data_IF_193788590649
#
_entry.id   IF_193788590649
#
_cell.length_a   1.000
_cell.length_b   1.000
_cell.length_c   1.000
_cell.angle_alpha   90.00
_cell.angle_beta   90.00
_cell.angle_gamma   90.00
#
_symmetry.space_group_name_H-M   'P 1'
#
loop_
_entity.id
_entity.type
_entity.pdbx_description
1 polymer ?
#
# COMPACT_ATOMS: atom_id res chain seq x y z
N UNK A 1 7.76 -23.62 17.01
CA UNK A 1 8.83 -22.44 17.35
C UNK A 1 7.97 -20.86 16.71
N UNK A 2 7.46 -20.88 15.19
CA UNK A 2 7.33 -19.56 14.72
C UNK A 2 5.65 -19.13 14.97
N UNK A 3 4.94 -20.62 16.01
CA UNK A 3 3.63 -19.56 16.20
C UNK A 3 3.43 -19.35 17.31
N UNK A 4 4.78 -19.38 18.70
CA UNK A 4 4.77 -18.46 19.92
C UNK A 4 5.36 -17.33 19.46
N UNK A 5 6.40 -17.22 18.51
CA UNK A 5 7.00 -15.89 18.08
C UNK A 5 5.98 -14.98 17.85
N UNK A 6 5.18 -15.39 17.03
CA UNK A 6 3.58 -14.62 16.69
C UNK A 6 3.08 -13.79 17.79
N UNK A 7 2.62 -14.48 19.00
CA UNK A 7 2.02 -13.97 20.04
C UNK A 7 2.44 -12.77 20.11
N UNK A 8 3.67 -12.54 20.84
CA UNK A 8 4.72 -11.57 21.69
C UNK A 8 4.86 -10.26 20.52
N UNK A 9 5.18 -10.33 19.28
CA UNK A 9 4.90 -9.70 17.66
C UNK A 9 4.20 -8.82 18.25
N UNK A 10 2.85 -9.75 17.94
CA UNK A 10 1.65 -8.68 18.02
C UNK A 10 1.35 -7.79 19.34
N UNK A 11 1.77 -8.20 20.64
CA UNK A 11 1.93 -7.54 21.99
C UNK A 11 2.96 -6.11 21.77
N UNK A 12 3.96 -6.41 21.25
CA UNK A 12 4.49 -5.36 20.64
C UNK A 12 4.22 -4.43 19.70
N UNK A 13 3.94 -4.84 18.70
CA UNK A 13 3.12 -4.20 17.93
C UNK A 13 1.89 -3.31 18.34
N UNK A 14 0.94 -3.71 19.03
CA UNK A 14 0.22 -2.82 20.23
C UNK A 14 0.66 -1.87 20.52
N UNK A 15 1.49 -2.53 21.61
CA UNK A 15 2.08 -1.26 22.75
C UNK A 15 3.01 -0.21 21.66
N UNK A 16 3.69 -0.32 20.97
CA UNK A 16 3.84 0.24 19.60
C UNK A 16 3.28 1.52 19.14
N UNK A 17 2.17 1.06 18.67
CA UNK A 17 0.61 1.42 18.76
C UNK A 17 0.34 2.81 19.43
N UNK A 18 0.02 2.39 20.94
CA UNK A 18 -0.60 3.01 21.93
C UNK A 18 0.39 4.18 21.86
N UNK A 19 1.83 3.77 22.50
CA UNK A 19 2.98 4.83 22.37
C UNK A 19 3.05 5.56 21.73
N UNK A 20 2.92 5.48 20.24
CA UNK A 20 2.56 6.34 18.81
C UNK A 20 1.41 7.54 18.73
N UNK A 21 0.32 6.74 19.45
CA UNK A 21 -0.98 7.55 19.82
C UNK A 21 -1.00 8.46 20.93
N UNK A 22 -0.34 7.61 22.13
CA UNK A 22 -0.33 8.96 23.63
C UNK A 22 0.99 9.93 23.23
N UNK A 23 2.09 9.59 22.11
CA UNK A 23 2.77 10.43 22.37
C UNK A 23 2.70 12.04 21.71
N UNK A 24 1.22 11.58 20.81
CA UNK A 24 1.43 12.44 19.46
C UNK A 24 0.67 14.08 19.83
N UNK A 25 -0.05 14.10 21.27
CA UNK A 25 -0.73 15.18 22.33
C UNK A 25 0.58 16.30 22.43
N UNK A 26 1.21 15.81 23.22
CA UNK A 26 2.66 15.89 23.60
C UNK A 26 4.09 17.17 22.67
N UNK A 27 3.85 16.63 21.81
CA UNK A 27 4.68 17.53 20.35
C UNK A 27 3.33 18.12 19.40
N UNK A 28 2.38 18.22 19.84
CA UNK A 28 1.48 18.61 18.63
C UNK A 28 1.33 20.19 18.17
N UNK A 29 1.03 20.70 19.76
CA UNK A 29 1.07 21.97 19.85
C UNK A 29 2.25 22.82 19.64
N UNK A 30 3.31 22.72 20.21
CA UNK A 30 4.69 22.57 19.84
C UNK A 30 5.07 23.44 18.29
N UNK A 31 4.98 21.80 17.94
CA UNK A 31 5.30 21.84 16.51
C UNK A 31 4.13 22.86 15.70
N UNK A 32 3.51 22.54 15.70
CA UNK A 32 2.06 23.47 15.48
C UNK A 32 2.51 24.30 14.87
N UNK A 33 2.67 25.30 16.60
CA UNK A 33 3.39 27.05 16.55
C UNK A 33 5.00 27.34 15.58
N UNK A 34 5.65 25.81 16.26
CA UNK A 34 6.49 26.61 15.19
C UNK A 34 6.57 26.36 13.42
N UNK A 35 5.84 25.96 13.26
CA UNK A 35 5.54 25.84 12.09
C UNK A 35 5.06 27.10 11.67
N UNK A 36 3.99 28.01 11.97
CA UNK A 36 3.79 29.33 11.75
C UNK A 36 4.46 29.93 11.35
N UNK A 37 5.85 29.72 12.67
CA UNK A 37 6.95 30.91 12.56
C UNK A 37 7.72 30.61 11.08
N UNK A 38 8.23 29.34 10.97
CA UNK A 38 9.25 28.99 10.14
C UNK A 38 8.80 28.58 8.57
N UNK A 39 8.05 28.67 8.38
CA UNK A 39 7.00 28.03 6.74
C UNK A 39 7.49 29.31 6.16
N UNK A 40 6.78 30.81 6.86
CA UNK A 40 6.79 32.36 5.98
C UNK A 40 8.11 32.20 5.95
N UNK A 41 9.35 32.40 6.41
CA UNK A 41 10.65 32.37 6.36
C UNK A 41 11.05 31.33 5.26
N UNK A 42 10.41 29.93 5.06
CA UNK A 42 11.08 29.00 3.95
C UNK A 42 10.78 29.46 2.35
N UNK A 43 8.92 29.42 2.67
CA UNK A 43 8.99 30.30 1.56
C UNK A 43 9.67 31.70 0.84
N UNK A 44 10.51 32.49 1.32
CA UNK A 44 10.98 33.14 0.96
C UNK A 44 11.91 33.03 0.17
N UNK A 45 12.49 31.72 -0.18
CA UNK A 45 13.86 30.75 -0.65
C UNK A 45 13.27 30.26 -2.02
N UNK A 46 12.64 31.29 -2.58
CA UNK A 46 12.12 30.39 -3.91
C UNK A 46 12.62 29.79 -4.69
N UNK A 47 14.07 29.18 -4.66
CA UNK A 47 14.83 28.25 -5.55
C UNK A 47 14.73 27.46 -5.03
N UNK A 48 14.71 27.30 -3.36
CA UNK A 48 14.11 25.39 -3.04
C UNK A 48 12.36 25.15 -3.37
N UNK A 49 11.89 25.99 -3.88
CA UNK A 49 10.16 25.78 -4.30
C UNK A 49 10.54 24.46 -5.66
N UNK A 50 10.66 24.56 -6.65
CA UNK A 50 10.80 23.83 -7.55
C UNK A 50 11.43 22.25 -6.96
N UNK A 51 12.19 22.67 -5.96
CA UNK A 51 12.78 21.40 -5.61
C UNK A 51 11.89 20.67 -4.60
N UNK A 52 11.28 21.34 -3.30
CA UNK A 52 10.52 20.72 -2.93
C UNK A 52 8.85 19.81 -3.90
N UNK A 53 8.83 20.83 -4.67
CA UNK A 53 7.71 20.29 -5.53
C UNK A 53 7.92 19.31 -6.13
N UNK A 54 8.88 19.08 -7.14
CA UNK A 54 9.45 17.90 -7.59
C UNK A 54 9.73 16.68 -6.38
N UNK A 55 9.87 16.92 -5.35
CA UNK A 55 9.94 16.06 -4.21
C UNK A 55 8.54 15.57 -3.92
N UNK A 56 7.87 16.37 -3.74
CA UNK A 56 6.23 16.24 -3.50
C UNK A 56 5.31 15.46 -4.40
N UNK A 57 5.97 15.65 -5.90
CA UNK A 57 4.99 14.98 -6.86
C UNK A 57 5.35 13.23 -6.56
N UNK A 58 6.57 12.82 -6.30
CA UNK A 58 7.18 11.37 -6.06
C UNK A 58 5.90 10.81 -5.09
N UNK A 59 5.62 11.40 -3.95
CA UNK A 59 4.33 11.31 -3.46
C UNK A 59 3.08 11.40 -3.73
N UNK A 60 2.83 11.65 -4.67
CA UNK A 60 1.28 12.36 -5.19
C UNK A 60 0.92 10.99 -6.04
N UNK A 61 -0.80 11.02 -5.64
CA UNK A 61 -1.13 9.77 -5.88
C UNK A 61 -0.94 8.69 -7.23
N UNK A 62 -0.47 9.77 -8.30
CA UNK A 62 0.03 8.97 -9.49
C UNK A 62 1.10 8.17 -9.54
N UNK A 63 1.72 9.09 -8.93
CA UNK A 63 3.55 7.87 -8.66
C UNK A 63 3.29 6.62 -7.68
N UNK A 64 2.42 6.39 -6.87
CA UNK A 64 2.70 5.31 -6.05
C UNK A 64 1.85 4.23 -7.08
N UNK A 65 0.81 4.59 -7.76
CA UNK A 65 0.22 4.30 -8.16
C UNK A 65 0.44 3.19 -9.56
N UNK A 66 1.43 4.31 -10.43
CA UNK A 66 2.40 3.67 -11.48
C UNK A 66 2.89 2.63 -10.59
N UNK A 67 3.56 3.03 -9.71
CA UNK A 67 4.77 2.31 -8.88
C UNK A 67 4.12 0.86 -8.11
N UNK A 68 2.70 0.67 -7.64
CA UNK A 68 2.00 -0.50 -7.66
C UNK A 68 2.19 -1.61 -8.73
N UNK A 69 1.54 -0.85 -9.54
CA UNK A 69 1.43 -1.57 -11.04
C UNK A 69 2.87 -1.78 -11.25
N UNK A 70 4.02 -1.42 -11.48
CA UNK A 70 5.39 -2.03 -11.63
C UNK A 70 5.52 -3.36 -10.55
N UNK A 71 5.53 -2.87 -9.02
CA UNK A 71 5.35 -3.98 -8.16
C UNK A 71 5.03 -5.36 -8.62
N UNK A 72 3.25 -4.76 -8.83
CA UNK A 72 2.51 -6.06 -9.50
C UNK A 72 3.23 -6.86 -10.10
N UNK A 73 3.88 -6.21 -11.17
CA UNK A 73 4.64 -7.01 -12.19
C UNK A 73 5.88 -7.60 -11.54
N UNK A 74 6.78 -7.08 -10.79
CA UNK A 74 8.07 -7.21 -10.76
C UNK A 74 8.24 -7.92 -9.40
N UNK A 75 7.04 -8.71 -8.47
CA UNK A 75 7.07 -9.32 -7.24
C UNK A 75 6.34 -10.82 -7.38
N UNK A 76 6.28 -11.68 -6.47
CA UNK A 76 5.58 -12.53 -6.17
C UNK A 76 4.39 -12.58 -6.15
N UNK A 77 2.60 -13.33 -6.40
CA UNK A 77 1.69 -13.02 -6.37
C UNK A 77 1.21 -12.72 -4.83
N UNK A 78 1.82 -13.28 -3.94
CA UNK A 78 1.25 -12.61 -2.73
C UNK A 78 1.88 -11.23 -2.39
N UNK A 79 3.20 -11.00 -2.56
CA UNK A 79 3.44 -10.05 -2.56
C UNK A 79 2.77 -8.74 -2.72
N UNK A 80 2.85 -8.93 -4.33
CA UNK A 80 1.52 -8.20 -5.02
C UNK A 80 0.58 -8.17 -3.93
N UNK A 81 -0.27 -8.65 -4.20
CA UNK A 81 -1.53 -8.58 -3.55
C UNK A 81 -1.63 -8.03 -1.69
N UNK A 82 -0.34 -8.58 -1.02
CA UNK A 82 0.16 -7.59 -0.04
C UNK A 82 0.28 -6.40 -0.04
N UNK A 83 1.48 -6.05 -1.02
CA UNK A 83 1.47 -4.11 -0.89
C UNK A 83 0.72 -3.78 -1.60
N UNK A 84 -0.40 -4.15 -3.07
CA UNK A 84 -1.48 -3.20 -3.43
C UNK A 84 -2.36 -2.97 -2.39
N UNK A 85 -3.18 -4.38 -2.05
CA UNK A 85 -3.78 -4.15 -0.59
C UNK A 85 -4.11 -3.46 0.36
N UNK A 86 -2.55 -3.55 1.17
CA UNK A 86 -2.11 -3.11 2.15
C UNK A 86 -2.55 -1.54 1.71
N UNK A 87 -1.92 -0.68 0.42
CA UNK A 87 -1.90 0.35 0.37
C UNK A 87 -2.94 1.07 0.03
N UNK A 88 -3.93 0.35 -0.71
CA UNK A 88 -5.41 1.05 -0.36
C UNK A 88 -5.81 1.28 0.78
N UNK A 89 -5.80 0.18 1.87
CA UNK A 89 -6.04 0.37 2.98
C UNK A 89 -5.81 1.53 3.68
N UNK A 90 -4.40 1.74 3.55
CA UNK A 90 -3.68 2.56 4.15
C UNK A 90 -4.40 3.93 3.64
N UNK A 91 -4.59 4.26 2.28
CA UNK A 91 -5.61 5.59 1.54
C UNK A 91 -6.21 5.87 2.18
N UNK A 92 -7.33 5.00 2.58
CA UNK A 92 -8.65 4.69 3.55
C UNK A 92 -8.53 5.16 4.65
N UNK A 93 -7.37 4.45 5.14
CA UNK A 93 -7.61 4.63 6.85
C UNK A 93 -6.74 6.25 7.32
N UNK A 94 -6.19 6.65 6.00
CA UNK A 94 -5.64 8.30 6.50
C UNK A 94 -6.90 8.91 5.79
N UNK A 95 -7.11 9.00 4.69
CA UNK A 95 -8.31 10.07 4.42
C UNK A 95 -9.58 9.98 5.38
N UNK A 96 -10.63 9.03 5.51
CA UNK A 96 -11.09 8.69 5.86
C UNK A 96 -11.27 8.39 7.69
N UNK A 97 -11.04 7.88 7.88
CA UNK A 97 -10.93 7.31 9.70
C UNK A 97 -9.86 8.42 10.73
N UNK A 98 -8.62 8.28 9.78
CA UNK A 98 -7.67 9.30 10.61
C UNK A 98 -8.00 10.80 10.69
N UNK A 99 -8.05 11.45 9.39
CA UNK A 99 -7.84 12.84 9.24
C UNK A 99 -10.10 13.24 9.83
N UNK A 100 -10.96 12.38 9.76
CA UNK A 100 -12.15 12.45 10.62
C UNK A 100 -11.73 12.68 12.33
N UNK A 101 -11.06 11.76 12.37
CA UNK A 101 -10.66 12.10 14.08
C UNK A 101 -10.02 13.16 14.90
N UNK A 102 -9.04 13.37 13.90
CA UNK A 102 -8.23 14.86 14.43
C UNK A 102 -8.83 16.14 14.10
N UNK A 103 -9.37 16.17 12.98
CA UNK A 103 -9.85 17.50 12.09
C UNK A 103 -8.85 19.14 12.65
N UNK A 104 -8.03 18.70 12.56
CA UNK A 104 -6.72 19.40 12.84
C UNK A 104 -7.15 20.44 11.22
N UNK A 105 -6.73 21.71 11.94
CA UNK A 105 -6.64 22.65 10.65
C UNK A 105 -5.10 22.70 10.03
N UNK A 106 -5.22 23.11 8.46
CA UNK A 106 -4.01 22.89 7.82
C UNK A 106 -3.14 24.38 8.46
N UNK A 107 -1.57 24.66 8.44
CA UNK A 107 -1.09 26.30 8.58
C UNK A 107 -1.81 27.23 7.97
N UNK A 108 -2.10 27.08 6.42
CA UNK A 108 -2.49 28.41 6.05
C UNK A 108 -4.05 28.30 6.03
N UNK A 109 -4.85 27.55 6.96
CA UNK A 109 -6.08 27.92 7.49
C UNK A 109 -5.56 28.69 8.37
N UNK A 110 -4.89 28.77 9.00
CA UNK A 110 -5.06 29.90 10.40
C UNK A 110 -4.20 30.89 10.39
N UNK A 111 -2.94 31.10 9.62
CA UNK A 111 -1.85 31.99 9.24
C UNK A 111 -1.96 32.39 7.70
N UNK A 112 -1.93 33.76 7.72
CA UNK A 112 -1.76 34.57 6.39
C UNK A 112 -0.73 34.39 5.75
N UNK A 113 0.47 34.78 6.28
CA UNK A 113 1.97 34.23 5.68
C UNK A 113 2.13 33.49 5.14
N UNK A 114 1.52 32.67 5.52
CA UNK A 114 1.37 31.10 5.19
C UNK A 114 0.99 30.82 3.54
N UNK A 115 1.62 30.60 2.18
CA UNK A 115 1.27 30.31 1.49
C UNK A 115 1.21 29.22 0.79
N UNK A 116 -0.55 28.19 0.64
CA UNK A 116 -0.49 26.97 -0.11
C UNK A 116 0.18 26.93 -1.64
N UNK A 117 0.44 26.16 -1.77
CA UNK A 117 0.91 25.88 -3.45
C UNK A 117 -0.68 25.08 -4.01
N UNK A 118 -1.19 24.07 -3.41
CA UNK A 118 -2.87 24.29 -3.84
C UNK A 118 -3.24 23.96 -3.02
N UNK A 119 -4.58 24.22 -3.37
CA UNK A 119 -6.12 24.29 -2.52
C UNK A 119 -6.36 22.94 -1.76
N UNK A 120 -5.90 22.92 -0.85
CA UNK A 120 -6.77 21.63 -0.20
C UNK A 120 -7.90 21.88 1.07
N UNK A 121 -8.88 21.02 0.93
CA UNK A 121 -10.02 21.09 1.65
C UNK A 121 -10.48 20.56 2.73
N UNK A 122 -9.84 19.25 2.52
CA UNK A 122 -9.45 18.18 4.23
C UNK A 122 -8.41 18.50 5.23
N UNK A 123 -8.75 17.92 6.34
CA UNK A 123 -8.04 18.43 7.36
C UNK A 123 -6.65 17.89 7.51
N UNK A 124 -5.69 18.66 7.87
CA UNK A 124 -4.51 18.35 8.13
C UNK A 124 -3.34 17.50 8.21
N UNK A 125 -4.16 16.65 9.73
CA UNK A 125 -3.78 15.28 10.14
C UNK A 125 -4.26 14.15 10.08
N UNK A 126 -3.49 13.42 10.11
CA UNK A 126 -2.16 13.49 10.01
C UNK A 126 -2.14 14.02 8.41
N UNK A 127 -0.74 13.95 7.83
CA UNK A 127 -0.47 14.45 6.41
C UNK A 127 -0.65 12.83 5.59
N UNK A 128 -1.47 12.54 4.68
CA UNK A 128 -1.58 11.85 3.65
C UNK A 128 -0.46 11.48 3.04
N UNK A 129 0.40 12.48 2.48
CA UNK A 129 1.56 12.06 2.02
C UNK A 129 2.73 11.40 2.65
N UNK A 130 2.99 11.97 3.85
CA UNK A 130 4.33 11.39 4.66
C UNK A 130 3.51 10.02 5.27
N UNK A 131 2.50 10.02 5.40
CA UNK A 131 1.74 8.57 5.28
C UNK A 131 1.67 7.30 5.01
N UNK A 132 1.37 7.73 3.18
CA UNK A 132 1.15 6.53 2.49
C UNK A 132 2.62 6.17 2.05
N UNK A 133 3.51 7.49 1.38
CA UNK A 133 4.81 7.83 1.34
C UNK A 133 5.70 6.31 2.02
N UNK A 134 5.82 7.10 2.98
CA UNK A 134 6.33 6.40 4.01
C UNK A 134 5.81 4.26 4.47
N UNK A 135 4.65 4.36 4.21
CA UNK A 135 4.03 3.62 4.29
C UNK A 135 4.99 1.99 2.97
N UNK A 136 4.45 3.13 1.51
CA UNK A 136 4.73 2.66 0.28
C UNK A 136 6.46 1.92 0.32
N UNK A 137 7.15 2.88 0.60
CA UNK A 137 9.19 2.59 0.76
C UNK A 137 9.13 1.28 1.76
N UNK A 138 8.81 1.63 2.87
CA UNK A 138 9.07 0.69 4.03
C UNK A 138 8.78 -0.32 3.57
N UNK A 139 7.29 -0.74 3.19
CA UNK A 139 6.73 -1.80 2.97
C UNK A 139 8.13 -2.61 1.89
N UNK A 140 8.11 -1.44 0.78
CA UNK A 140 9.26 -2.20 -0.91
C UNK A 140 10.53 -2.58 0.13
N UNK A 141 11.17 -2.00 0.79
CA UNK A 141 12.07 -2.10 1.71
C UNK A 141 11.91 -3.62 2.50
N UNK A 142 10.88 -3.58 3.27
CA UNK A 142 10.81 -4.51 3.78
C UNK A 142 10.45 -5.97 3.31
N UNK A 143 9.81 -5.96 2.23
CA UNK A 143 9.47 -7.25 1.21
C UNK A 143 10.66 -7.52 0.42
N UNK A 144 11.85 -6.75 0.23
CA UNK A 144 12.52 -6.97 -0.82
C UNK A 144 13.94 -7.75 0.36
N UNK A 145 14.08 -7.22 1.32
CA UNK A 145 15.11 -7.45 2.12
C UNK A 145 14.60 -8.07 3.35
N UNK A 146 13.43 -7.53 4.17
CA UNK A 146 13.13 -8.79 5.16
C UNK A 146 12.04 -9.97 4.85
N UNK A 147 12.09 -10.62 3.80
CA UNK A 147 10.92 -11.36 3.05
C UNK A 147 10.56 -12.55 4.56
N UNK A 148 8.89 -12.51 4.66
CA UNK A 148 8.64 -13.04 5.78
C UNK A 148 8.50 -14.79 5.14
N UNK A 149 9.47 -16.09 6.35
CA UNK A 149 8.97 -17.18 5.67
C UNK A 149 10.36 -17.90 4.60
N UNK A 150 10.85 -16.92 4.09
CA UNK A 150 12.28 -17.24 3.71
C UNK A 150 13.40 -17.41 4.61
N UNK A 151 13.80 -18.33 4.64
CA UNK A 151 15.27 -18.77 5.34
C UNK A 151 16.22 -18.45 3.68
N UNK A 152 16.68 -17.01 3.80
CA UNK A 152 17.75 -16.37 3.09
C UNK A 152 19.18 -17.00 3.60
N UNK A 153 19.26 -17.83 2.68
CA UNK A 153 21.33 -18.71 3.21
C UNK A 153 22.04 -17.44 3.19
N UNK A 154 22.47 -17.39 4.40
CA UNK A 154 23.76 -16.12 4.52
C UNK A 154 24.94 -16.39 4.26
N UNK A 155 24.87 -15.99 2.81
CA UNK A 155 26.29 -16.20 2.04
C UNK A 155 27.37 -15.37 2.84
N UNK A 156 28.28 -15.99 3.89
CA UNK A 156 29.15 -15.04 4.19
C UNK A 156 30.14 -14.32 3.75
N UNK A 157 29.89 -13.92 2.18
CA UNK A 157 30.99 -13.29 0.83
C UNK A 157 31.16 -11.90 0.96
N UNK A 158 29.82 -11.14 1.14
CA UNK A 158 29.49 -9.75 0.85
C UNK A 158 29.88 -8.45 1.28
N UNK A 159 30.71 -8.21 1.74
CA UNK A 159 30.79 -6.64 2.74
C UNK A 159 30.05 -6.08 1.12
N UNK A 160 29.90 -5.99 0.08
CA UNK A 160 29.07 -5.15 -1.38
C UNK A 160 27.72 -5.56 -0.72
N UNK A 161 26.89 -6.28 -0.38
CA UNK A 161 25.68 -6.49 -0.45
C UNK A 161 24.76 -6.00 0.62
N UNK A 162 25.66 -5.84 1.87
CA UNK A 162 25.77 -5.37 3.20
C UNK A 162 26.03 -3.18 3.24
N UNK A 163 26.98 -3.07 2.37
CA UNK A 163 27.14 -2.07 1.88
C UNK A 163 26.19 -1.01 0.95
N UNK A 164 25.76 -1.60 0.09
CA UNK A 164 24.76 -1.72 -0.77
C UNK A 164 23.34 -1.10 0.07
N UNK A 165 23.10 -2.74 0.71
CA UNK A 165 21.90 -2.16 1.62
C UNK A 165 21.44 -1.13 2.82
N UNK A 166 22.69 -0.90 3.47
CA UNK A 166 22.80 -0.06 4.10
C UNK A 166 22.83 1.56 3.18
N UNK A 167 23.67 1.52 1.78
CA UNK A 167 23.57 2.75 1.14
C UNK A 167 22.05 3.01 0.82
N UNK A 168 20.96 1.95 0.18
CA UNK A 168 19.93 2.22 0.08
C UNK A 168 18.68 2.59 1.75
N UNK A 169 19.43 2.09 2.54
CA UNK A 169 18.54 2.32 3.49
C UNK A 169 18.77 3.56 4.03
N UNK A 170 19.65 3.99 4.13
CA UNK A 170 20.06 5.99 4.07
C UNK A 170 19.69 6.22 3.46
N UNK A 171 19.60 6.11 2.09
CA UNK A 171 19.24 6.89 0.68
C UNK A 171 17.16 6.47 0.96
N UNK A 172 16.83 5.88 1.19
CA UNK A 172 15.20 5.61 1.56
C UNK A 172 14.75 6.78 3.12
N UNK A 173 15.88 6.62 4.08
CA UNK A 173 15.83 7.90 5.23
C UNK A 173 15.93 9.22 4.61
N UNK A 174 16.68 9.06 3.68
CA UNK A 174 17.18 10.78 3.35
C UNK A 174 15.68 11.15 2.32
N UNK A 175 15.10 9.97 1.85
CA UNK A 175 14.17 10.75 0.67
C UNK A 175 12.96 10.59 1.12
N UNK A 176 12.75 9.79 2.55
CA UNK A 176 11.48 9.95 3.36
C UNK A 176 11.71 11.61 4.04
N UNK A 177 12.68 11.80 4.75
CA UNK A 177 13.01 12.99 4.94
C UNK A 177 12.30 14.31 4.64
N UNK A 178 13.29 14.42 3.22
CA UNK A 178 12.42 15.43 1.99
C UNK A 178 11.19 15.27 1.76
N UNK A 179 10.89 14.00 1.51
CA UNK A 179 9.17 14.36 1.22
C UNK A 179 8.54 14.72 2.60
N UNK A 180 9.05 14.38 3.84
CA UNK A 180 8.23 15.16 5.04
C UNK A 180 8.66 16.49 4.68
N UNK A 181 9.46 16.85 4.31
CA UNK A 181 10.31 18.21 4.58
C UNK A 181 8.82 19.10 3.49
N UNK A 182 9.08 18.85 2.32
CA UNK A 182 8.47 19.26 1.19
C UNK A 182 6.45 19.69 1.51
N UNK A 183 6.27 18.68 2.22
CA UNK A 183 5.02 19.19 2.90
C UNK A 183 4.76 20.70 3.60
N UNK A 184 5.97 20.60 4.75
CA UNK A 184 5.78 22.02 5.41
C UNK A 184 6.45 22.76 4.56
N UNK A 185 7.26 22.97 3.82
CA UNK A 185 7.93 23.83 3.19
C UNK A 185 6.96 24.42 2.21
N UNK A 186 6.03 23.79 1.76
CA UNK A 186 5.04 24.44 0.64
C UNK A 186 3.63 24.45 1.43
N UNK A 187 3.72 24.70 2.63
CA UNK A 187 2.57 25.40 3.49
C UNK A 187 1.43 24.46 3.32
N UNK A 188 1.47 23.23 2.98
CA UNK A 188 0.44 22.36 3.00
C UNK A 188 -0.22 21.44 4.46
N UNK A 189 1.39 21.25 5.13
CA UNK A 189 1.00 20.42 6.39
C UNK A 189 2.34 21.05 7.81
N UNK A 190 1.50 21.15 8.64
CA UNK A 190 2.42 21.11 9.92
C UNK A 190 3.52 20.51 10.51
N UNK A 191 4.72 20.51 11.38
CA UNK A 191 5.17 19.37 11.44
C UNK A 191 5.12 18.34 12.02
N UNK A 192 4.46 18.55 13.09
CA UNK A 192 3.38 17.39 13.72
C UNK A 192 2.49 16.84 12.68
N UNK A 193 2.03 17.15 11.92
CA UNK A 193 0.79 16.15 10.68
C UNK A 193 1.85 15.35 10.14
N UNK A 194 3.10 16.21 10.02
CA UNK A 194 4.10 15.37 8.71
C UNK A 194 4.85 14.27 9.92
N UNK A 195 4.87 14.65 10.32
CA UNK A 195 5.95 13.60 11.89
C UNK A 195 5.19 12.31 11.99
N UNK A 196 3.77 12.65 12.27
CA UNK A 196 2.86 11.78 13.03
C UNK A 196 2.39 10.71 11.78
N UNK A 197 2.24 11.63 10.24
CA UNK A 197 1.77 10.74 9.27
C UNK A 197 2.78 9.80 9.21
N UNK A 198 4.40 10.57 9.42
CA UNK A 198 5.35 9.51 8.85
C UNK A 198 5.31 8.36 10.01
N UNK A 199 5.32 8.47 11.34
CA UNK A 199 5.22 7.54 12.24
C UNK A 199 4.06 6.34 11.84
N UNK A 200 2.86 6.13 11.56
CA UNK A 200 1.58 5.78 11.32
C UNK A 200 2.09 5.21 10.34
N UNK A 201 2.94 5.68 9.06
CA UNK A 201 2.94 5.08 7.86
C UNK A 201 4.49 3.83 8.03
N UNK A 202 5.14 4.11 8.89
CA UNK A 202 6.42 3.53 9.14
C UNK A 202 5.78 2.28 10.12
N UNK A 203 4.77 2.58 11.03
CA UNK A 203 4.67 1.30 12.01
C UNK A 203 3.13 0.41 10.80
N UNK A 204 2.52 1.35 9.99
CA UNK A 204 1.55 0.41 9.24
C UNK A 204 2.29 -0.88 8.59
N UNK A 205 3.43 -0.19 8.25
CA UNK A 205 4.68 -1.23 6.69
C UNK A 205 4.98 -2.75 7.84
N UNK A 206 5.47 -2.28 8.91
CA UNK A 206 6.04 -3.42 10.05
C UNK A 206 4.90 -4.01 10.22
N UNK A 207 3.95 -3.64 10.59
CA UNK A 207 2.67 -4.39 11.41
C UNK A 207 2.12 -5.23 10.46
N UNK A 208 1.79 -4.31 8.70
CA UNK A 208 0.80 -5.32 8.21
C UNK A 208 2.28 -6.62 7.16
N UNK A 209 3.35 -5.81 7.18
CA UNK A 209 4.13 -7.10 6.65
C UNK A 209 4.58 -8.00 7.78
N UNK A 210 4.74 -7.76 8.74
CA UNK A 210 5.12 -8.81 10.42
C UNK A 210 3.67 -9.79 10.32
N UNK A 211 2.37 -9.17 10.72
CA UNK A 211 1.34 -9.65 11.00
C UNK A 211 0.15 -9.71 9.50
N UNK A 212 -0.04 -9.14 8.71
CA UNK A 212 -1.47 -9.91 7.64
C UNK A 212 -0.44 -10.63 6.59
N UNK A 213 0.83 -10.38 6.31
CA UNK A 213 1.73 -10.88 4.92
C UNK A 213 1.74 -12.66 4.91
N UNK A 214 2.07 -12.82 6.36
CA UNK A 214 2.12 -14.69 6.90
C UNK A 214 1.32 -15.01 6.72
N UNK A 215 -0.35 -14.44 7.04
CA UNK A 215 -1.90 -14.80 6.91
C UNK A 215 -1.71 -15.01 5.25
N UNK A 216 -1.72 -14.04 4.33
CA UNK A 216 -2.22 -14.09 3.52
C UNK A 216 -1.33 -15.30 2.61
N UNK A 217 0.22 -15.33 3.20
CA UNK A 217 1.14 -16.45 2.21
C UNK A 217 0.52 -18.07 2.80
N UNK A 218 -0.06 -18.17 3.84
CA UNK A 218 -1.06 -19.27 4.63
C UNK A 218 -2.33 -19.68 3.80
N UNK A 219 -2.95 -18.63 3.31
CA UNK A 219 -4.16 -18.69 2.72
C UNK A 219 -4.81 -19.04 1.92
N UNK A 220 -3.37 -19.09 0.31
CA UNK A 220 -3.95 -20.50 -0.35
C UNK A 220 -3.54 -21.87 0.24
N UNK A 221 -2.79 -22.36 0.72
CA UNK A 221 -3.14 -23.59 1.33
C UNK A 221 -3.89 -24.18 2.20
N UNK A 222 -4.71 -23.36 3.06
CA UNK A 222 -6.04 -23.91 3.69
C UNK A 222 -6.83 -23.51 2.61
N UNK A 223 -7.18 -22.83 1.60
CA UNK A 223 -8.25 -23.05 0.69
C UNK A 223 -8.24 -24.10 -0.07
N UNK A 224 -6.99 -24.83 0.04
CA UNK A 224 -6.67 -25.91 -0.93
C UNK A 224 -6.87 -27.01 -0.06
N UNK A 225 -6.46 -27.44 1.39
CA UNK A 225 -6.33 -28.32 1.97
C UNK A 225 -7.90 -28.77 2.53
N UNK A 226 -8.83 -27.37 2.24
CA UNK A 226 -10.36 -27.99 3.04
C UNK A 226 -10.94 -29.43 2.62
N UNK A 227 -10.70 -30.11 1.75
CA UNK A 227 -11.24 -31.32 0.74
C UNK A 227 -10.18 -32.21 1.28
N UNK A 228 -10.32 -32.62 2.18
CA UNK A 228 -9.60 -34.12 2.16
C UNK A 228 -10.31 -35.85 1.88
N UNK A 229 -11.45 -35.27 1.00
CA UNK A 229 -12.36 -36.42 0.68
C UNK A 229 -12.11 -36.81 -0.76
N UNK A 230 -11.23 -37.27 -1.20
CA UNK A 230 -11.22 -38.14 -2.61
C UNK A 230 -11.05 -37.67 -3.86
N UNK A 231 -11.26 -36.02 -4.09
CA UNK A 231 -10.87 -35.80 -5.68
C UNK A 231 -10.49 -34.62 -5.73
N UNK A 232 -9.26 -34.46 -6.82
CA UNK A 232 -8.69 -33.52 -7.21
C UNK A 232 -8.74 -32.01 -7.12
N UNK A 233 -7.44 -31.44 -7.12
CA UNK A 233 -6.66 -30.77 -6.33
C UNK A 233 -7.70 -29.00 -7.24
N UNK A 234 -9.08 -28.68 -6.79
CA UNK A 234 -9.69 -27.41 -7.04
C UNK A 234 -9.76 -26.70 -5.77
N UNK A 235 -9.37 -25.49 -5.50
CA UNK A 235 -9.38 -24.43 -4.88
C UNK A 235 -10.60 -24.47 -4.48
N UNK A 236 -10.82 -24.70 -3.16
CA UNK A 236 -12.87 -24.25 -2.89
C UNK A 236 -13.07 -23.40 -2.16
N UNK A 237 -13.50 -22.49 -2.89
CA UNK A 237 -13.76 -20.94 -2.45
C UNK A 237 -15.43 -20.93 -2.48
N UNK A 238 -15.84 -21.25 -0.53
CA UNK A 238 -16.99 -21.29 -0.28
C UNK A 238 -17.76 -19.77 -0.69
N UNK A 239 -18.73 -19.84 -0.59
CA UNK A 239 -19.60 -18.71 -0.89
C UNK A 239 -19.65 -17.79 0.49
N UNK A 240 -19.39 -18.47 1.53
CA UNK A 240 -19.19 -17.89 2.99
C UNK A 240 -17.87 -17.06 2.88
N UNK A 241 -16.83 -17.29 2.34
CA UNK A 241 -15.85 -16.78 2.15
C UNK A 241 -15.60 -15.47 1.43
N UNK A 242 -17.01 -15.57 0.30
CA UNK A 242 -16.45 -14.25 -0.95
C UNK A 242 -17.33 -13.44 -0.42
N UNK A 243 -18.37 -13.91 0.58
CA UNK A 243 -19.42 -13.01 1.40
C UNK A 243 -18.51 -11.89 2.50
N UNK A 244 -17.88 -13.12 3.35
CA UNK A 244 -16.94 -12.34 4.72
C UNK A 244 -16.15 -11.54 4.10
N UNK A 245 -15.28 -11.87 2.55
CA UNK A 245 -14.63 -10.68 1.57
C UNK A 245 -15.10 -9.53 1.46
N UNK A 246 -16.55 -9.75 0.86
CA UNK A 246 -17.23 -8.62 1.18
C UNK A 246 -17.71 -7.39 1.81
N UNK A 247 -17.99 -8.41 2.81
CA UNK A 247 -18.29 -7.68 4.82
C UNK A 247 -16.65 -7.12 4.67
N UNK A 248 -16.13 -7.49 4.83
CA UNK A 248 -14.74 -7.01 5.38
C UNK A 248 -13.80 -5.84 4.68
N UNK A 249 -14.06 -6.17 3.54
CA UNK A 249 -13.21 -5.50 2.27
C UNK A 249 -14.05 -4.32 2.00
N UNK A 250 -15.52 -4.36 1.66
CA UNK A 250 -16.62 -3.36 1.33
C UNK A 250 -17.64 -3.03 2.31
N UNK A 251 -18.24 -3.41 2.66
CA UNK A 251 -19.44 -2.89 3.39
C UNK A 251 -18.60 -2.22 4.99
N UNK A 252 -17.75 -2.88 5.74
CA UNK A 252 -17.64 -2.57 6.78
C UNK A 252 -16.78 -1.07 6.65
N UNK A 253 -15.68 -1.20 5.92
CA UNK A 253 -14.73 -0.14 5.60
C UNK A 253 -15.79 1.44 5.52
N UNK A 254 -16.67 1.04 4.16
CA UNK A 254 -18.19 2.15 3.66
C UNK A 254 -18.80 2.62 4.67
N UNK A 255 -19.03 1.76 6.08
CA UNK A 255 -19.62 1.65 6.76
C UNK A 255 -19.25 2.67 7.58
N UNK A 256 -17.56 2.70 8.23
CA UNK A 256 -16.82 3.23 8.99
C UNK A 256 -16.77 4.51 8.11
N UNK A 257 -16.58 4.68 7.42
CA UNK A 257 -16.07 6.26 6.46
C UNK A 257 -17.69 7.18 6.83
N UNK A 258 -19.14 6.21 6.59
CA UNK A 258 -19.92 6.83 6.58
C UNK A 258 -19.79 7.36 7.88
N UNK A 259 -20.17 6.64 8.94
CA UNK A 259 -19.67 7.01 10.46
C UNK A 259 -18.95 8.39 11.03
N UNK A 260 -17.83 8.13 9.82
CA UNK A 260 -16.83 9.08 10.20
C UNK A 260 -17.21 10.63 10.03
N UNK A 261 -17.61 10.93 8.69
CA UNK A 261 -18.38 11.53 7.78
C UNK A 261 -19.51 11.75 8.74
N UNK A 262 -20.52 11.20 9.40
CA UNK A 262 -21.96 11.74 10.19
C UNK A 262 -21.20 12.45 11.13
N UNK A 263 -20.08 11.90 12.48
CA UNK A 263 -19.70 12.23 13.43
C UNK A 263 -18.82 13.72 12.92
N UNK A 264 -18.37 13.95 11.66
CA UNK A 264 -17.67 15.30 11.67
C UNK A 264 -19.02 16.27 11.59
N UNK A 265 -19.76 15.92 10.72
CA UNK A 265 -21.04 16.64 10.28
C UNK A 265 -21.58 17.04 11.80
N UNK A 266 -21.94 15.94 13.02
CA UNK A 266 -22.43 16.61 14.31
C UNK A 266 -21.59 17.60 14.79
N UNK A 267 -20.53 17.66 14.83
CA UNK A 267 -19.06 18.33 15.43
C UNK A 267 -20.01 19.74 15.20
N UNK A 268 -20.37 20.59 15.95
CA UNK A 268 -20.54 22.58 15.00
C UNK A 268 -19.12 22.96 15.89
N UNK A 269 -18.10 22.74 14.76
CA UNK A 269 -16.83 23.09 14.98
C UNK A 269 -17.19 24.36 14.19
N UNK A 270 -16.39 25.30 14.83
CA UNK A 270 -16.38 26.89 14.09
C UNK A 270 -15.15 26.66 13.36
N UNK A 271 -15.61 26.50 11.92
CA UNK A 271 -14.90 26.99 10.86
C UNK A 271 -14.63 28.19 10.20
N UNK A 272 -15.73 29.05 10.78
CA UNK A 272 -15.91 30.08 9.75
C UNK A 272 -14.59 31.30 9.68
N UNK A 273 -13.60 31.27 10.43
CA UNK A 273 -12.43 31.70 10.07
C UNK A 273 -11.15 30.77 9.28
N UNK A 274 -11.36 29.47 9.27
CA UNK A 274 -10.67 28.54 8.41
C UNK A 274 -11.16 28.39 6.82
N UNK A 275 -12.41 29.13 7.03
CA UNK A 275 -13.50 29.18 5.70
C UNK A 275 -13.43 30.02 4.87
N UNK A 276 -12.93 31.80 5.65
CA UNK A 276 -12.56 33.02 5.08
C UNK A 276 -11.20 32.55 4.28
N UNK A 277 -10.20 32.14 5.09
CA UNK A 277 -9.07 31.46 4.04
C UNK A 277 -9.08 31.09 3.71
N UNK A 278 -9.67 29.54 3.51
CA UNK A 278 -9.41 29.06 2.24
C UNK A 278 -10.06 29.37 1.08
N UNK A 279 -11.27 30.35 0.88
CA UNK A 279 -11.80 31.10 0.06
C UNK A 279 -10.82 31.96 -1.16
N UNK A 280 -9.64 32.77 -0.12
CA UNK A 280 -8.71 33.18 -0.71
C UNK A 280 -7.67 32.57 -1.61
N UNK A 281 -7.20 31.53 -1.18
CA UNK A 281 -6.41 30.73 -1.87
C UNK A 281 -7.11 29.58 -2.86
N UNK A 282 -8.07 29.05 -2.85
CA UNK A 282 -9.33 28.31 -3.91
C UNK A 282 -10.23 29.18 -4.15
N UNK A 283 -10.08 28.90 -6.10
CA UNK A 283 -10.74 29.72 -6.54
C UNK A 283 -12.19 29.56 -6.83
N UNK A 284 -13.42 30.40 -7.06
CA UNK A 284 -14.49 30.36 -6.46
C UNK A 284 -15.43 29.05 -6.93
N UNK A 285 -14.59 28.56 -8.17
CA UNK A 285 -15.65 26.70 -8.74
C UNK A 285 -14.74 25.78 -7.57
N UNK A 286 -13.48 25.92 -7.15
CA UNK A 286 -12.61 24.60 -6.41
C UNK A 286 -13.62 25.12 -4.98
N UNK A 287 -13.73 26.45 -4.67
CA UNK A 287 -14.81 26.58 -3.56
C UNK A 287 -16.19 26.11 -3.52
N UNK A 288 -16.92 26.25 -4.35
CA UNK A 288 -18.16 25.68 -4.64
C UNK A 288 -18.43 23.88 -5.25
N UNK A 289 -16.95 23.44 -5.35
CA UNK A 289 -16.91 21.91 -5.08
C UNK A 289 -16.33 21.51 -3.74
N UNK A 290 -16.64 22.30 -3.00
CA UNK A 290 -16.19 22.19 -1.41
C UNK A 290 -17.21 23.17 -0.38
N UNK A 291 -18.31 23.39 -0.96
CA UNK A 291 -19.01 23.44 0.10
C UNK A 291 -19.39 21.48 0.89
N UNK A 292 -19.24 20.64 0.15
CA UNK A 292 -18.51 19.32 0.55
C UNK A 292 -17.25 19.29 2.01
N UNK A 293 -17.14 20.42 2.85
CA UNK A 293 -15.99 21.15 2.99
C UNK A 293 -15.19 19.95 3.69
N UNK A 294 -16.22 19.62 4.34
CA UNK A 294 -15.21 17.87 5.32
C UNK A 294 -15.38 16.65 4.45
N UNK A 295 -15.50 16.59 3.15
CA UNK A 295 -16.55 15.36 2.39
C UNK A 295 -14.91 14.82 1.55
N UNK A 296 -13.73 15.25 1.42
CA UNK A 296 -13.04 14.90 0.21
C UNK A 296 -12.80 14.07 1.29
N UNK A 297 -12.32 13.71 2.74
CA UNK A 297 -12.11 12.42 2.99
C UNK A 297 -12.56 11.41 3.14
N UNK A 298 -13.83 11.71 2.78
CA UNK A 298 -15.29 10.79 2.77
C UNK A 298 -15.17 10.28 1.20
N UNK A 299 -15.24 10.79 0.27
CA UNK A 299 -15.33 10.67 -0.78
C UNK A 299 -13.34 9.59 -1.80
N UNK A 300 -13.13 10.25 -0.58
CA UNK A 300 -11.18 9.06 -1.08
C UNK A 300 -11.32 8.14 -0.19
N UNK A 301 -12.41 7.67 0.61
CA UNK A 301 -12.82 6.82 1.12
C UNK A 301 -12.81 5.08 0.10
N UNK A 302 -13.80 5.72 -0.76
CA UNK A 302 -13.93 4.91 -2.08
C UNK A 302 -12.39 3.95 -2.59
N UNK A 303 -10.95 4.99 -2.43
CA UNK A 303 -10.15 4.09 -2.80
C UNK A 303 -10.11 2.46 -1.93
N UNK A 304 -10.52 2.45 -0.83
CA UNK A 304 -10.48 1.29 -0.27
C UNK A 304 -11.23 0.03 -1.58
N UNK A 305 -11.97 0.27 -2.52
CA UNK A 305 -12.34 -0.61 -3.69
C UNK A 305 -11.38 -1.03 -4.36
N UNK A 306 -10.02 -0.36 -4.58
CA UNK A 306 -8.48 -0.81 -4.55
C UNK A 306 -8.24 -2.27 -3.70
N UNK A 307 -8.34 -1.96 -2.65
CA UNK A 307 -8.32 -3.56 -1.49
C UNK A 307 -9.09 -4.23 -1.67
N UNK A 308 -10.39 -4.15 -2.12
CA UNK A 308 -11.60 -5.13 -2.47
C UNK A 308 -11.25 -5.67 -3.43
N UNK A 309 -11.06 -5.05 -4.58
CA UNK A 309 -10.59 -5.66 -5.99
C UNK A 309 -9.22 -6.58 -5.90
N UNK A 310 -8.19 -6.33 -5.26
CA UNK A 310 -7.46 -6.99 -5.07
C UNK A 310 -7.22 -8.57 -4.71
N UNK A 311 -8.55 -8.41 -3.55
CA UNK A 311 -8.57 -9.54 -2.51
C UNK A 311 -9.86 -10.34 -3.74
N UNK A 312 -11.00 -9.77 -4.13
CA UNK A 312 -11.43 -10.75 -4.47
C UNK A 312 -11.00 -11.35 -6.25
N UNK A 313 -10.62 -10.35 -6.68
CA UNK A 313 -9.75 -10.96 -8.34
C UNK A 313 -9.22 -11.82 -7.81
N UNK A 314 -7.97 -11.56 -6.96
CA UNK A 314 -7.07 -12.96 -6.49
C UNK A 314 -8.05 -14.17 -5.87
N UNK A 315 -9.01 -14.36 -5.71
CA UNK A 315 -9.92 -15.56 -5.28
C UNK A 315 -10.64 -15.83 -6.58
N UNK A 316 -10.94 -14.76 -7.55
CA UNK A 316 -11.53 -15.22 -8.69
C UNK A 316 -10.26 -16.01 -9.43
N UNK A 317 -9.26 -15.33 -9.68
CA UNK A 317 -7.86 -15.87 -9.99
C UNK A 317 -7.61 -17.34 -9.81
N UNK A 318 -7.55 -17.38 -8.45
CA UNK A 318 -7.27 -18.65 -7.72
C UNK A 318 -8.53 -20.06 -7.61
N UNK A 319 -9.81 -19.95 -8.01
CA UNK A 319 -11.16 -20.59 -8.31
C UNK A 319 -10.82 -21.01 -9.98
N UNK A 320 -10.75 -20.35 -11.21
CA UNK A 320 -10.41 -20.37 -12.12
C UNK A 320 -9.62 -20.68 -12.71
N UNK A 321 -8.28 -20.20 -12.46
CA UNK A 321 -6.83 -20.43 -13.68
C UNK A 321 -7.03 -22.07 -13.52
N UNK A 322 -6.82 -22.43 -11.99
CA UNK A 322 -6.15 -23.73 -11.35
C UNK A 322 -4.96 -24.28 -11.61
N UNK A 323 -4.18 -22.92 -12.79
CA UNK A 323 -2.96 -22.77 -12.57
C UNK A 323 -2.25 -22.81 -11.74
N UNK A 324 -1.20 -24.10 -11.61
CA UNK A 324 0.04 -24.22 -10.36
C UNK A 324 0.87 -23.29 -11.24
N UNK A 325 0.70 -22.15 -10.93
CA UNK A 325 1.54 -20.98 -11.62
C UNK A 325 2.20 -20.94 -10.50
N UNK A 326 3.74 -21.22 -10.22
CA UNK A 326 4.42 -20.85 -9.00
C UNK A 326 4.22 -19.49 -8.39
N UNK A 327 3.58 -19.59 -7.28
CA UNK A 327 3.61 -18.48 -6.81
C UNK A 327 4.77 -17.91 -6.82
N UNK A 328 5.66 -18.14 -6.55
CA UNK A 328 7.11 -17.53 -6.58
C UNK A 328 7.58 -16.98 -7.59
N UNK A 329 7.83 -17.69 -9.07
CA UNK A 329 8.09 -17.05 -9.52
C UNK A 329 7.95 -16.72 -10.97
N UNK A 330 6.35 -16.77 -11.19
CA UNK A 330 5.55 -16.10 -12.04
C UNK A 330 6.44 -14.69 -12.60
N UNK A 331 7.13 -14.23 -11.95
CA UNK A 331 7.68 -13.03 -12.18
C UNK A 331 9.16 -13.08 -13.07
N UNK A 332 9.47 -14.05 -12.41
CA UNK A 332 11.03 -14.44 -13.25
C UNK A 332 10.93 -14.60 -14.40
N UNK A 333 11.02 -13.58 -14.97
CA UNK A 333 11.22 -13.10 -16.81
C UNK A 333 11.93 -12.72 -17.49
N UNK A 334 12.36 -12.79 -18.83
CA UNK A 334 13.78 -11.98 -19.31
C UNK A 334 13.24 -10.24 -19.39
N UNK A 335 14.24 -9.36 -18.80
CA UNK A 335 13.64 -8.08 -19.12
C UNK A 335 12.59 -7.35 -20.15
N UNK A 336 13.09 -8.25 -20.77
CA UNK A 336 12.46 -7.47 -21.96
C UNK A 336 10.55 -7.68 -22.49
N UNK A 337 10.53 -8.85 -21.60
CA UNK A 337 8.87 -9.57 -21.64
C UNK A 337 8.55 -8.94 -20.01
N UNK A 338 9.62 -8.51 -19.20
CA UNK A 338 8.88 -7.92 -18.24
C UNK A 338 8.39 -6.65 -18.81
N UNK A 339 9.23 -6.04 -19.38
CA UNK A 339 8.48 -4.78 -19.68
C UNK A 339 7.17 -4.56 -20.33
N UNK A 340 7.41 -5.48 -21.28
CA UNK A 340 6.24 -5.62 -22.09
C UNK A 340 4.85 -5.75 -20.76
N UNK A 341 5.21 -6.41 -20.01
CA UNK A 341 3.50 -6.95 -19.21
C UNK A 341 3.59 -5.94 -18.41
N UNK A 342 4.69 -5.22 -18.06
CA UNK A 342 4.22 -3.69 -17.32
C UNK A 342 3.56 -2.81 -18.05
N UNK A 343 4.08 -2.42 -19.43
CA UNK A 343 3.37 -1.82 -20.49
C UNK A 343 1.53 -2.18 -20.35
N UNK A 344 1.73 -3.82 -21.01
CA UNK A 344 0.38 -4.06 -21.25
C UNK A 344 -0.41 -3.33 -19.49
N UNK A 345 -0.02 -3.94 -18.42
CA UNK A 345 -0.42 -3.67 -17.43
C UNK A 345 -1.08 -2.16 -16.95
N UNK A 346 -0.47 -1.46 -17.37
CA UNK A 346 -0.42 -0.10 -16.99
C UNK A 346 -1.58 0.33 -18.43
N UNK A 347 -1.26 -0.05 -19.45
CA UNK A 347 -3.07 -0.11 -20.44
C UNK A 347 -4.34 -0.50 -19.85
N UNK A 348 -4.43 -1.68 -19.40
CA UNK A 348 -5.12 -2.41 -18.34
C UNK A 348 -6.02 -0.65 -17.11
N UNK A 349 -4.93 -1.12 -16.59
CA UNK A 349 -5.16 0.05 -15.72
C UNK A 349 -5.45 1.75 -15.84
N UNK A 350 -4.89 2.19 -16.62
CA UNK A 350 -5.65 3.29 -17.28
C UNK A 350 -6.98 3.05 -18.14
N UNK A 351 -7.12 2.36 -18.94
CA UNK A 351 -8.43 2.00 -19.32
C UNK A 351 -9.45 1.84 -18.43
N UNK A 352 -9.08 1.05 -17.65
CA UNK A 352 -9.93 0.69 -16.38
C UNK A 352 -9.77 1.84 -15.58
N UNK A 353 -9.48 3.03 -15.05
CA UNK A 353 -9.48 4.01 -14.21
C UNK A 353 -10.15 5.59 -14.85
N UNK A 354 -9.92 5.04 -16.37
CA UNK A 354 -11.00 6.47 -17.02
C UNK A 354 -12.06 6.92 -16.61
N UNK A 355 -12.97 6.11 -15.87
CA UNK A 355 -14.05 6.86 -15.32
C UNK A 355 -13.83 7.41 -14.24
N UNK A 356 -12.69 7.62 -13.41
CA UNK A 356 -12.34 8.70 -12.44
C UNK A 356 -11.92 9.71 -13.04
N UNK A 357 -11.32 10.08 -14.23
CA UNK A 357 -11.13 11.36 -14.72
C UNK A 357 -12.08 11.66 -15.56
N UNK A 358 -13.40 11.21 -16.01
CA UNK A 358 -14.76 11.73 -17.14
C UNK A 358 -15.33 11.91 -15.91
N UNK A 359 -15.78 11.72 -14.53
CA UNK A 359 -16.76 12.16 -13.61
C UNK A 359 -16.81 13.67 -13.03
N UNK A 360 -17.31 14.17 -13.68
CA UNK A 360 -17.32 15.86 -13.11
C UNK A 360 -17.54 15.47 -11.26
N UNK A 361 -17.03 16.54 -11.29
CA UNK A 361 -16.93 16.70 -9.87
C UNK A 361 -17.68 18.14 -8.72
N UNK A 362 -18.28 18.35 -9.89
CA UNK A 362 -19.20 19.89 -9.32
C UNK A 362 -20.57 19.21 -9.33
N UNK A 363 -20.75 18.34 -8.20
CA UNK A 363 -22.34 17.94 -8.09
C UNK A 363 -22.51 18.48 -6.03
N UNK A 364 -23.88 18.46 -6.85
CA UNK A 364 -24.21 18.93 -5.25
C UNK A 364 -23.70 18.00 -4.21
N UNK A 365 -24.21 18.31 -2.67
CA UNK A 365 -23.44 18.01 -1.42
C UNK A 365 -24.52 16.54 -1.33
N UNK A 366 -25.30 16.37 -1.53
CA UNK A 366 -26.45 15.58 -1.41
C UNK A 366 -26.09 14.17 -2.51
N UNK A 367 -25.26 14.23 -3.61
CA UNK A 367 -24.80 13.38 -4.72
C UNK A 367 -23.22 13.07 -4.05
N UNK A 368 -22.59 13.30 -2.82
CA UNK A 368 -21.66 12.91 -2.10
C UNK A 368 -21.54 11.42 -2.35
N UNK A 369 -22.49 10.77 -2.35
CA UNK A 369 -22.12 8.60 -2.66
C UNK A 369 -22.08 8.65 -3.91
N UNK A 370 -22.80 9.67 -5.21
CA UNK A 370 -22.29 9.46 -6.42
C UNK A 370 -20.57 9.23 -6.72
N UNK A 371 -19.73 10.44 -5.97
CA UNK A 371 -18.87 10.66 -6.13
C UNK A 371 -17.79 9.67 -5.26
N UNK A 372 -18.27 9.57 -4.32
CA UNK A 372 -17.50 7.95 -3.86
C UNK A 372 -17.67 7.04 -4.32
N UNK A 373 -18.88 6.41 -4.81
CA UNK A 373 -19.30 5.35 -5.72
C UNK A 373 -18.44 5.17 -6.74
N UNK A 374 -18.93 6.16 -7.94
CA UNK A 374 -18.84 6.19 -9.13
C UNK A 374 -17.09 6.81 -9.75
N UNK A 375 -16.80 7.66 -8.79
CA UNK A 375 -15.66 8.35 -8.96
C UNK A 375 -14.43 7.78 -8.25
N UNK A 376 -14.49 6.85 -7.61
CA UNK A 376 -13.49 6.93 -6.68
C UNK A 376 -13.72 5.18 -6.39
N UNK A 377 -14.50 4.42 -5.95
CA UNK A 377 -14.70 3.05 -5.63
C UNK A 377 -14.90 2.17 -6.97
N UNK A 378 -15.58 2.41 -8.06
CA UNK A 378 -15.97 1.88 -8.73
C UNK A 378 -14.88 1.54 -9.60
N UNK A 379 -13.76 2.88 -9.99
CA UNK A 379 -12.69 2.98 -11.03
C UNK A 379 -11.47 1.93 -10.34
N UNK A 380 -11.33 2.36 -9.34
CA UNK A 380 -10.31 1.54 -7.88
C UNK A 380 -10.02 -0.20 -7.45
N UNK A 381 -11.80 -0.28 -7.63
CA UNK A 381 -12.15 -1.72 -7.74
C UNK A 381 -11.70 -2.39 -8.84
N UNK A 382 -12.45 -1.76 -9.81
CA UNK A 382 -12.16 -2.22 -11.00
C UNK A 382 -10.89 -2.23 -11.50
N UNK A 383 -9.82 -1.61 -11.10
CA UNK A 383 -8.35 -1.60 -11.98
C UNK A 383 -7.88 -2.28 -11.06
N UNK A 384 -8.15 -3.03 -9.83
CA UNK A 384 -7.28 -4.07 -9.02
C UNK A 384 -7.83 -4.99 -9.25
N UNK A 385 -9.37 -5.59 -9.44
CA UNK A 385 -10.03 -6.43 -9.62
C UNK A 385 -9.24 -6.98 -10.98
N UNK A 386 -9.35 -6.34 -11.86
CA UNK A 386 -8.50 -7.00 -13.88
C UNK A 386 -7.32 -7.21 -13.67
N UNK A 387 -6.41 -6.37 -12.87
CA UNK A 387 -5.14 -6.69 -12.64
C UNK A 387 -5.27 -8.20 -12.27
N UNK A 388 -5.90 -8.31 -10.59
CA UNK A 388 -5.67 -9.40 -10.18
C UNK A 388 -6.23 -10.89 -10.51
N UNK A 389 -7.61 -11.01 -11.08
CA UNK A 389 -8.35 -11.47 -12.06
C UNK A 389 -7.71 -12.05 -12.50
N UNK A 390 -7.34 -11.39 -14.25
CA UNK A 390 -7.22 -11.43 -15.51
C UNK A 390 -5.95 -11.14 -16.10
N UNK A 391 -5.35 -10.80 -15.86
CA UNK A 391 -4.21 -10.01 -16.17
C UNK A 391 -3.09 -11.16 -16.74
N UNK A 392 -3.06 -11.66 -15.64
CA UNK A 392 -2.37 -12.98 -15.70
C UNK A 392 -2.58 -14.10 -16.42
N UNK A 393 -4.00 -14.58 -16.66
CA UNK A 393 -4.74 -15.10 -17.61
C UNK A 393 -4.04 -14.78 -19.24
N UNK A 394 -4.40 -13.67 -19.10
CA UNK A 394 -3.57 -12.76 -20.62
C UNK A 394 -1.98 -13.12 -20.69
N UNK A 395 -1.64 -12.72 -20.01
CA UNK A 395 0.02 -12.96 -19.85
C UNK A 395 0.58 -14.55 -20.10
N UNK A 396 -0.19 -15.34 -19.85
CA UNK A 396 -0.50 -16.82 -19.50
C UNK A 396 -0.83 -17.03 -21.52
N UNK A 397 -1.90 -16.73 -21.94
CA UNK A 397 -2.48 -16.70 -23.18
C UNK A 397 -1.12 -16.57 -24.25
N UNK A 398 -0.53 -15.41 -23.93
CA UNK A 398 0.60 -14.82 -24.79
C UNK A 398 1.79 -14.98 -24.74
N UNK A 399 1.74 -15.93 -23.82
CA UNK A 399 3.12 -16.35 -23.18
C UNK A 399 4.31 -15.56 -22.83
N UNK A 400 3.80 -14.03 -22.14
CA UNK A 400 4.75 -13.55 -21.37
C UNK A 400 5.05 -14.07 -19.81
N UNK A 401 4.82 -15.21 -19.70
CA UNK A 401 5.12 -15.80 -18.73
C UNK A 401 6.18 -16.58 -18.62
N UNK A 402 6.92 -17.08 -17.04
CA UNK A 402 8.01 -17.88 -17.18
C UNK A 402 7.30 -19.40 -17.40
N UNK A 403 6.94 -20.45 -18.58
CA UNK A 403 6.36 -21.44 -18.74
C UNK A 403 7.27 -22.66 -17.91
N UNK A 404 8.67 -22.61 -18.18
CA UNK A 404 9.34 -23.89 -16.96
C UNK A 404 9.24 -23.81 -15.69
N UNK A 405 8.53 -22.51 -15.06
CA UNK A 405 7.75 -22.45 -13.86
C UNK A 405 6.74 -23.24 -13.62
N UNK A 406 6.30 -23.51 -14.51
CA UNK A 406 4.63 -24.40 -14.55
C UNK A 406 4.65 -25.79 -14.29
N UNK A 407 5.50 -26.12 -14.82
CA UNK A 407 6.15 -28.03 -14.79
C UNK A 407 6.46 -28.24 -13.32
N UNK A 408 7.40 -27.52 -12.71
CA UNK A 408 8.28 -28.22 -11.65
C UNK A 408 7.58 -28.15 -10.34
N UNK A 409 6.31 -27.88 -9.93
CA UNK A 409 5.47 -28.07 -9.02
C UNK A 409 5.33 -29.20 -8.81
N UNK A 410 4.93 -30.01 -9.66
CA UNK A 410 4.22 -31.54 -9.41
C UNK A 410 5.27 -32.65 -8.87
N UNK A 411 6.71 -32.32 -9.48
CA UNK A 411 7.84 -33.43 -9.39
C UNK A 411 8.34 -32.63 -7.16
N UNK A 412 8.41 -31.82 -6.94
CA UNK A 412 8.64 -31.68 -6.06
C UNK A 412 8.07 -31.58 -4.53
N UNK A 413 6.53 -31.61 -4.48
CA UNK A 413 5.62 -31.29 -3.76
C UNK A 413 5.62 -33.16 -2.91
N UNK A 414 5.87 -34.34 -3.77
CA UNK A 414 6.16 -35.35 -3.47
C UNK A 414 7.58 -35.60 -2.30
N UNK A 415 8.91 -34.75 -2.66
CA UNK A 415 9.76 -35.10 -2.16
C UNK A 415 9.62 -34.03 -0.24
N UNK A 416 8.81 -32.89 -0.02
CA UNK A 416 9.25 -32.27 0.97
C UNK A 416 8.19 -33.17 2.21
N UNK A 417 7.70 -33.82 1.78
CA UNK A 417 6.45 -34.67 2.48
C UNK A 417 6.91 -35.22 3.79
N UNK A 418 8.01 -35.76 4.17
CA UNK A 418 8.86 -36.84 4.86
C UNK A 418 10.53 -36.47 5.50
N UNK A 419 10.02 -34.93 5.91
CA UNK A 419 11.28 -34.75 7.10
C UNK A 419 11.22 -35.27 8.32
N UNK A 420 10.56 -36.13 8.57
CA UNK A 420 10.35 -36.55 9.70
C UNK A 420 10.80 -37.65 9.64
N UNK A 421 11.72 -38.04 10.27
CA UNK A 421 12.87 -39.42 10.75
C UNK A 421 13.63 -39.71 9.90
N UNK A 422 14.95 -38.74 8.74
CA UNK A 422 15.94 -39.48 8.26
C UNK A 422 16.80 -39.52 9.53
N UNK A 423 16.86 -40.84 10.12
CA UNK A 423 17.83 -41.24 10.85
C UNK A 423 18.92 -41.30 10.10
N UNK A 424 19.99 -40.97 11.13
CA UNK A 424 21.53 -40.69 10.80
C UNK A 424 21.67 -42.41 10.05
N UNK A 425 21.93 -42.34 8.51
CA UNK A 425 22.65 -43.54 8.14
C UNK A 425 23.52 -42.52 7.04
N UNK A 426 24.91 -42.75 7.22
CA UNK A 426 25.74 -41.44 6.62
C UNK A 426 26.03 -42.69 5.71
N UNK A 427 26.37 -42.54 4.33
CA UNK A 427 26.37 -42.93 3.10
C UNK A 427 26.58 -42.33 2.16
N UNK A 428 27.91 -41.60 1.58
CA UNK A 428 27.89 -41.27 0.02
C UNK A 428 27.64 -40.47 -0.78
N UNK A 429 27.41 -39.59 -0.43
CA UNK A 429 27.17 -38.36 -1.36
C UNK A 429 28.95 -37.48 -1.57
N UNK A 430 29.97 -37.70 -1.64
CA UNK A 430 31.20 -37.24 -1.77
C UNK A 430 31.65 -37.53 -3.44
N UNK A 431 30.91 -38.19 -3.82
CA UNK A 431 31.65 -39.20 -4.85
C UNK A 431 31.19 -38.29 -6.71
N UNK A 432 29.68 -38.01 -6.20
CA UNK A 432 29.05 -36.84 -7.17
C UNK A 432 29.83 -35.53 -7.47
N UNK A 433 30.64 -35.39 -6.72
CA UNK A 433 31.16 -33.80 -6.98
C UNK A 433 32.65 -33.82 -7.27
N UNK A 434 33.21 -35.19 -7.53
CA UNK A 434 34.35 -35.10 -8.32
C UNK A 434 34.18 -35.29 -9.58
N UNK A 435 33.07 -36.01 -10.07
CA UNK A 435 33.08 -36.12 -11.63
C UNK A 435 32.93 -34.96 -12.65
N UNK A 436 32.52 -33.82 -11.80
CA UNK A 436 32.13 -32.45 -12.91
C UNK A 436 33.76 -31.29 -12.76
N UNK A 437 34.67 -31.64 -12.02
CA UNK A 437 35.37 -30.98 -12.24
C UNK A 437 36.87 -31.43 -12.92
N UNK A 438 37.19 -32.80 -13.70
CA UNK A 438 37.49 -33.23 -14.48
C UNK A 438 37.57 -33.21 -15.70
N UNK A 439 36.73 -31.99 -16.41
CA UNK A 439 36.25 -32.26 -17.88
C UNK A 439 36.82 -30.45 -18.06
N UNK A 440 37.15 -29.56 -17.56
CA UNK A 440 37.36 -28.60 -17.56
C UNK A 440 38.84 -28.31 -17.26
N UNK A 441 39.68 -29.43 -17.50
CA UNK A 441 41.24 -28.91 -18.11
C UNK A 441 41.52 -29.65 -19.25
#
# INVERSE_FOLDING_TARGET
MAQKQSKWLGVIILVLFIIIIELEPFYRKSLFDMTLEDVPRMQQKKRLQSFFEGVTLLGEGQVPMVGLVIVFNLTNKISALYIVASFGFIVFLNASVMKSFYQEPRPYWVSEEIKPQKCRTDFGNPSGHSMTTSFFWVTLYLNYYFEVGQKKKINTIFCTAYIVKMALTAGLIIFLMFMALSRVFLGEHSYNQVFFGTQLGVFMAVALHYWIKPILKTLPKKLRNGMNSGGKNAFFISPILIVLAVILFFILPLSLAYGAWQYNKSLKIDTSAWDQRQKVFCTSEQFLETTAKLNRGFMQSGVIGQTAGAVLGQLVEMKFLNLNLSYYTWNKTQPAVTAIRIALSLIIFLLLGTPYFLVNTQLPEDQIYYLLGVKHFIPTFMQSFFLFAFARIIFYKIKLINEMAIGRMFENEEVDGDFGSITSKGSNSLEFMEIEMSQKI
#
